data_IF_356141641247
#
_entry.id   IF_356141641247
#
_cell.length_a   1.000
_cell.length_b   1.000
_cell.length_c   1.000
_cell.angle_alpha   90.00
_cell.angle_beta   90.00
_cell.angle_gamma   90.00
#
_symmetry.space_group_name_H-M   'P 1'
#
loop_
_entity.id
_entity.type
_entity.pdbx_description
1 polymer ?
#
# COMPACT_ATOMS: atom_id res chain seq x y z
N UNK A 1 -1.33 -26.17 25.44
CA UNK A 1 -2.70 -26.02 26.65
C UNK A 1 -3.68 -26.88 26.19
N UNK A 2 -3.74 -28.26 26.68
CA UNK A 2 -3.95 -28.39 28.28
C UNK A 2 -5.41 -29.41 28.00
N UNK A 3 -5.35 -30.59 28.45
CA UNK A 3 -6.59 -31.47 29.01
C UNK A 3 -7.62 -31.95 28.26
N UNK A 4 -8.03 -33.00 27.88
CA UNK A 4 -8.06 -34.04 28.88
C UNK A 4 -8.50 -35.22 28.33
N UNK A 5 -8.29 -36.60 28.15
CA UNK A 5 -8.40 -37.30 29.41
C UNK A 5 -9.71 -37.69 29.78
N UNK A 6 -10.27 -38.87 28.97
CA UNK A 6 -11.64 -39.66 29.54
C UNK A 6 -11.50 -40.61 29.96
N UNK A 7 -11.03 -41.39 31.12
CA UNK A 7 -11.44 -42.75 31.69
C UNK A 7 -12.74 -43.68 31.64
N UNK A 8 -12.66 -44.57 30.94
CA UNK A 8 -13.27 -46.16 31.18
C UNK A 8 -14.34 -45.91 32.54
N UNK A 9 -15.82 -46.10 32.40
CA UNK A 9 -15.83 -47.51 33.49
C UNK A 9 -16.43 -48.83 33.46
N UNK A 10 -15.73 -49.69 33.79
CA UNK A 10 -16.38 -50.93 34.30
C UNK A 10 -17.09 -51.39 35.64
N UNK A 11 -18.12 -51.89 34.95
CA UNK A 11 -19.04 -52.41 36.27
C UNK A 11 -19.86 -53.19 35.06
N UNK A 12 -20.37 -54.98 35.68
CA UNK A 12 -21.31 -55.49 36.53
C UNK A 12 -20.80 -56.60 36.24
N UNK A 13 -21.04 -57.51 37.45
CA UNK A 13 -21.05 -59.05 38.06
C UNK A 13 -22.46 -59.52 37.38
N UNK A 14 -22.31 -61.05 37.06
CA UNK A 14 -23.22 -61.41 38.64
C UNK A 14 -22.39 -63.07 39.03
N UNK A 15 -22.15 -62.55 40.61
CA UNK A 15 -22.49 -64.09 41.43
C UNK A 15 -23.45 -65.00 41.30
N UNK A 16 -23.14 -65.90 41.43
CA UNK A 16 -24.60 -67.11 42.10
C UNK A 16 -24.01 -68.55 42.15
N UNK A 17 -23.70 -68.37 43.59
CA UNK A 17 -23.53 -69.75 44.15
C UNK A 17 -24.38 -70.43 44.85
N UNK A 18 -24.75 -71.71 44.98
CA UNK A 18 -25.27 -72.43 45.99
C UNK A 18 -24.91 -73.97 45.38
N UNK A 19 -24.47 -75.01 46.00
CA UNK A 19 -24.04 -75.25 47.47
C UNK A 19 -25.29 -76.29 47.88
N UNK A 20 -24.85 -78.04 47.96
CA UNK A 20 -25.05 -78.68 49.27
C UNK A 20 -26.55 -79.22 48.43
N UNK A 21 -26.63 -80.92 48.78
CA UNK A 21 -26.23 -81.97 49.44
C UNK A 21 -26.76 -83.32 49.20
N UNK A 22 -25.43 -83.95 50.21
CA UNK A 22 -25.83 -85.01 49.59
C UNK A 22 -26.16 -86.12 50.95
N UNK A 23 -27.28 -87.22 50.63
CA UNK A 23 -27.66 -87.82 52.02
C UNK A 23 -26.98 -89.15 51.51
N UNK A 24 -26.44 -89.94 52.22
CA UNK A 24 -25.81 -91.35 52.53
C UNK A 24 -26.33 -91.53 54.01
N UNK A 25 -27.31 -92.76 54.54
CA UNK A 25 -27.25 -93.15 56.20
C UNK A 25 -28.18 -94.33 56.19
N UNK A 26 -27.83 -96.08 55.50
CA UNK A 26 -27.18 -96.66 56.83
C UNK A 26 -28.24 -97.05 57.59
N UNK A 27 -27.94 -97.95 58.27
CA UNK A 27 -28.10 -98.71 59.57
C UNK A 27 -29.65 -99.29 59.87
N UNK A 28 -29.95 -100.67 60.21
CA UNK A 28 -30.96 -100.81 60.86
C UNK A 28 -30.87 -102.32 61.41
N UNK A 29 -29.89 -103.35 61.64
CA UNK A 29 -29.87 -104.53 61.92
C UNK A 29 -30.26 -104.72 63.32
N UNK A 30 -30.35 -106.21 63.48
CA UNK A 30 -30.83 -106.90 65.10
C UNK A 30 -31.69 -107.39 65.84
N UNK A 31 -31.85 -108.66 65.50
CA UNK A 31 -32.34 -109.11 66.59
C UNK A 31 -32.50 -110.88 66.82
N UNK A 32 -31.64 -111.45 67.56
CA UNK A 32 -31.36 -113.17 67.37
C UNK A 32 -32.11 -113.63 68.47
N UNK A 33 -32.72 -114.87 68.33
CA UNK A 33 -33.37 -115.55 69.30
C UNK A 33 -32.91 -116.94 69.53
N UNK A 34 -32.06 -117.10 70.47
CA UNK A 34 -31.36 -118.56 70.37
C UNK A 34 -32.08 -119.65 70.45
N UNK A 35 -31.59 -120.60 69.33
CA UNK A 35 -32.22 -121.36 69.20
C UNK A 35 -32.59 -123.02 70.42
N UNK A 36 -33.81 -122.78 70.55
CA UNK A 36 -33.55 -124.51 71.90
C UNK A 36 -33.93 -125.89 70.70
N UNK A 37 -32.44 -126.32 70.99
CA UNK A 37 -32.41 -127.63 70.46
C UNK A 37 -32.93 -128.06 69.22
N UNK A 38 -32.66 -127.48 68.11
CA UNK A 38 -32.93 -127.48 66.97
C UNK A 38 -32.59 -128.86 66.12
N UNK A 39 -33.44 -129.30 65.78
CA UNK A 39 -32.87 -130.61 65.34
C UNK A 39 -32.54 -130.23 63.63
N UNK A 40 -31.08 -131.20 63.18
CA UNK A 40 -30.85 -131.01 61.95
C UNK A 40 -31.79 -130.67 61.06
N UNK A 41 -33.18 -130.65 60.82
CA UNK A 41 -34.19 -130.91 60.13
C UNK A 41 -34.87 -129.35 60.06
N UNK A 42 -34.68 -128.49 61.57
CA UNK A 42 -34.97 -127.11 61.93
C UNK A 42 -34.31 -126.31 61.23
N UNK A 43 -32.83 -126.47 61.30
CA UNK A 43 -31.57 -125.66 60.73
C UNK A 43 -31.77 -125.80 59.27
N UNK A 44 -31.96 -127.13 58.84
CA UNK A 44 -32.23 -127.40 56.81
C UNK A 44 -33.21 -126.48 56.73
N UNK A 45 -34.60 -126.46 57.08
CA UNK A 45 -35.28 -125.78 57.18
C UNK A 45 -35.46 -123.91 56.99
N UNK A 46 -34.59 -123.52 58.12
CA UNK A 46 -34.34 -122.17 58.46
C UNK A 46 -34.08 -121.61 57.58
N UNK A 47 -32.54 -122.52 57.20
CA UNK A 47 -31.24 -122.24 56.33
C UNK A 47 -32.10 -121.87 54.67
N UNK A 48 -33.15 -122.99 54.61
CA UNK A 48 -33.57 -122.85 52.78
C UNK A 48 -34.77 -121.74 52.99
N UNK A 49 -35.25 -121.44 54.24
CA UNK A 49 -36.48 -120.35 54.21
C UNK A 49 -35.91 -118.87 54.10
N UNK A 50 -34.53 -118.63 54.82
CA UNK A 50 -33.26 -117.67 54.60
C UNK A 50 -32.91 -117.68 53.41
N UNK A 51 -32.39 -118.56 52.63
CA UNK A 51 -31.54 -118.08 51.07
C UNK A 51 -33.23 -117.50 50.54
N UNK A 52 -34.14 -118.42 50.19
CA UNK A 52 -35.46 -118.39 49.83
C UNK A 52 -36.04 -116.57 50.07
N UNK A 53 -35.56 -115.83 50.79
CA UNK A 53 -35.95 -115.06 51.61
C UNK A 53 -35.00 -113.76 50.67
N UNK A 54 -33.58 -114.34 51.02
CA UNK A 54 -32.96 -113.41 50.02
C UNK A 54 -33.31 -113.46 48.35
N UNK A 55 -33.81 -114.02 47.65
CA UNK A 55 -33.93 -114.27 46.28
C UNK A 55 -33.39 -115.14 45.63
N UNK A 56 -32.92 -115.82 46.55
CA UNK A 56 -31.91 -117.04 45.99
C UNK A 56 -32.80 -118.21 45.81
N UNK A 57 -32.11 -119.29 45.12
CA UNK A 57 -32.71 -120.80 44.81
C UNK A 57 -31.68 -121.55 45.66
N UNK A 58 -32.28 -122.22 46.67
CA UNK A 58 -32.12 -123.01 47.99
C UNK A 58 -31.01 -124.39 47.23
N UNK A 59 -29.69 -124.43 47.20
CA UNK A 59 -29.08 -125.33 46.87
C UNK A 59 -28.47 -126.51 47.66
N UNK A 60 -28.52 -127.49 47.49
CA UNK A 60 -27.97 -128.74 48.93
C UNK A 60 -26.67 -128.16 49.25
N UNK A 61 -25.52 -127.84 48.41
CA UNK A 61 -24.26 -127.31 49.07
C UNK A 61 -24.59 -125.59 50.16
N UNK A 62 -25.55 -124.71 49.43
CA UNK A 62 -25.55 -123.23 50.02
C UNK A 62 -26.57 -123.92 51.79
N UNK A 63 -27.68 -124.65 51.48
CA UNK A 63 -28.61 -124.95 52.81
C UNK A 63 -27.52 -125.38 53.82
N UNK A 64 -26.70 -126.61 53.30
CA UNK A 64 -25.61 -127.40 54.17
C UNK A 64 -24.40 -126.37 54.50
N UNK A 65 -23.75 -125.76 53.86
CA UNK A 65 -22.79 -124.65 54.81
C UNK A 65 -23.65 -123.96 55.58
N UNK A 66 -24.94 -123.27 55.45
CA UNK A 66 -25.33 -122.30 56.07
C UNK A 66 -25.97 -123.02 57.41
N UNK A 67 -26.56 -124.37 57.02
CA UNK A 67 -27.60 -125.23 57.98
C UNK A 67 -25.90 -126.14 59.10
N UNK A 68 -24.83 -126.23 58.45
CA UNK A 68 -24.09 -126.81 58.80
C UNK A 68 -24.00 -128.11 59.48
N UNK A 69 -24.80 -129.19 58.74
CA UNK A 69 -25.23 -130.60 59.17
C UNK A 69 -24.32 -131.07 57.83
N UNK A 70 -24.47 -132.44 58.14
CA UNK A 70 -24.32 -133.92 57.16
C UNK A 70 -24.66 -133.30 55.85
N UNK A 71 -24.36 -133.88 54.69
CA UNK A 71 -24.72 -133.51 53.23
C UNK A 71 -25.83 -134.47 53.14
N UNK A 72 -26.07 -135.91 53.59
CA UNK A 72 -27.12 -137.03 53.98
C UNK A 72 -28.55 -135.88 54.58
N UNK A 73 -28.06 -135.31 55.91
CA UNK A 73 -29.41 -134.52 56.35
C UNK A 73 -29.80 -133.43 54.99
N UNK A 74 -28.79 -132.78 54.77
CA UNK A 74 -29.03 -131.20 53.74
C UNK A 74 -30.09 -131.76 52.98
N UNK A 75 -29.74 -133.18 51.83
CA UNK A 75 -30.23 -133.42 51.01
C UNK A 75 -31.66 -134.14 51.34
N UNK A 76 -31.90 -134.85 52.51
CA UNK A 76 -33.47 -135.54 52.93
C UNK A 76 -34.38 -134.05 53.12
N UNK A 77 -33.72 -132.90 53.87
CA UNK A 77 -34.65 -132.07 54.84
C UNK A 77 -34.58 -130.90 53.89
N UNK A 78 -34.36 -131.18 52.52
CA UNK A 78 -34.32 -129.87 51.70
C UNK A 78 -35.05 -130.52 50.71
N UNK A 79 -35.41 -131.78 50.49
CA UNK A 79 -36.17 -132.30 49.40
C UNK A 79 -37.63 -132.38 50.40
N UNK A 80 -37.75 -132.55 51.47
CA UNK A 80 -38.76 -132.40 52.41
C UNK A 80 -39.51 -130.72 52.37
N UNK A 81 -37.91 -129.92 52.32
CA UNK A 81 -38.67 -128.50 52.79
C UNK A 81 -38.83 -127.98 51.72
N UNK A 82 -38.60 -128.58 50.07
CA UNK A 82 -39.16 -128.41 49.02
C UNK A 82 -40.57 -128.96 48.83
N UNK A 83 -41.22 -130.11 48.89
CA UNK A 83 -42.07 -130.53 49.24
C UNK A 83 -42.97 -129.86 50.05
N UNK A 84 -42.94 -130.05 50.96
CA UNK A 84 -43.94 -129.11 52.08
C UNK A 84 -43.74 -127.71 51.96
N UNK A 85 -42.70 -126.87 51.06
CA UNK A 85 -43.20 -125.77 50.66
C UNK A 85 -43.71 -125.55 49.18
N UNK A 86 -43.55 -126.60 48.26
CA UNK A 86 -44.46 -126.62 47.16
C UNK A 86 -45.71 -127.19 47.85
N UNK A 87 -46.01 -128.22 48.40
CA UNK A 87 -47.48 -128.42 49.17
C UNK A 87 -47.85 -126.78 49.95
N UNK A 88 -47.37 -126.11 50.49
CA UNK A 88 -47.71 -125.09 50.94
C UNK A 88 -48.18 -123.67 49.90
N UNK A 89 -46.59 -123.88 48.92
CA UNK A 89 -47.29 -122.76 47.47
C UNK A 89 -48.18 -123.66 46.63
N UNK A 90 -48.96 -124.61 47.00
CA UNK A 90 -49.76 -125.21 46.07
C UNK A 90 -51.19 -124.86 46.85
N UNK A 91 -51.13 -123.08 46.11
CA UNK A 91 -52.22 -122.51 46.33
C UNK A 91 -53.20 -122.80 45.78
N UNK A 92 -54.66 -123.32 45.72
CA UNK A 92 -55.63 -123.37 45.03
C UNK A 92 -55.37 -122.75 43.81
N UNK A 93 -55.92 -123.45 42.93
CA UNK A 93 -55.39 -123.03 41.30
C UNK A 93 -56.64 -121.78 41.36
N UNK A 94 -56.34 -120.75 41.33
CA UNK A 94 -57.16 -119.31 41.01
C UNK A 94 -58.12 -119.81 40.44
N UNK A 95 -59.72 -119.90 41.29
CA UNK A 95 -60.71 -120.21 39.98
C UNK A 95 -60.85 -119.24 38.59
N UNK A 96 -60.80 -120.23 37.89
CA UNK A 96 -61.04 -119.30 36.32
C UNK A 96 -61.79 -118.10 36.12
N UNK A 97 -62.83 -118.01 37.13
CA UNK A 97 -63.57 -116.60 37.23
C UNK A 97 -63.23 -115.16 37.98
N UNK A 98 -61.81 -115.85 38.57
CA UNK A 98 -61.20 -115.06 39.07
C UNK A 98 -60.30 -114.14 38.48
N UNK A 99 -59.36 -115.52 37.49
CA UNK A 99 -58.84 -115.13 36.70
C UNK A 99 -58.78 -114.27 35.64
N UNK A 100 -60.23 -114.62 35.17
CA UNK A 100 -60.62 -113.92 34.03
C UNK A 100 -61.08 -112.23 34.41
N UNK A 101 -61.21 -112.69 35.61
CA UNK A 101 -61.68 -111.12 36.39
C UNK A 101 -60.51 -110.58 36.62
N UNK A 102 -59.65 -110.89 36.67
CA UNK A 102 -58.28 -110.25 36.97
C UNK A 102 -57.78 -109.44 35.40
N UNK A 103 -57.86 -110.88 35.16
CA UNK A 103 -57.06 -110.24 33.30
C UNK A 103 -58.14 -109.21 32.37
N UNK A 104 -59.29 -109.23 32.89
CA UNK A 104 -60.46 -108.04 32.15
C UNK A 104 -59.99 -106.80 33.15
N UNK A 105 -59.79 -106.49 34.17
CA UNK A 105 -59.35 -105.80 34.99
C UNK A 105 -57.88 -105.15 34.65
N UNK A 106 -56.84 -105.97 34.46
CA UNK A 106 -55.93 -105.35 33.95
C UNK A 106 -55.61 -104.88 32.78
N UNK A 107 -56.81 -105.16 31.82
CA UNK A 107 -57.15 -104.58 30.09
C UNK A 107 -57.99 -103.50 30.43
N UNK A 108 -58.86 -103.73 31.51
CA UNK A 108 -59.00 -102.35 31.66
C UNK A 108 -57.86 -101.34 31.87
N UNK A 109 -57.87 -101.50 32.80
CA UNK A 109 -56.53 -100.52 33.62
C UNK A 109 -55.46 -100.52 32.68
N UNK A 110 -55.33 -101.01 31.98
CA UNK A 110 -53.99 -100.46 30.52
C UNK A 110 -54.67 -99.61 29.59
N UNK A 111 -55.85 -99.86 28.99
CA UNK A 111 -56.89 -99.21 28.11
C UNK A 111 -57.07 -98.06 28.95
N UNK A 112 -57.44 -97.78 30.35
CA UNK A 112 -57.33 -96.45 30.53
C UNK A 112 -56.09 -95.75 30.85
N UNK A 113 -54.90 -96.33 31.11
CA UNK A 113 -53.71 -95.60 31.40
C UNK A 113 -53.23 -95.05 29.95
N UNK A 114 -53.21 -95.60 29.15
CA UNK A 114 -53.09 -95.62 27.60
C UNK A 114 -53.97 -94.44 26.76
N UNK A 115 -55.38 -94.46 27.07
CA UNK A 115 -56.42 -93.72 26.74
C UNK A 115 -55.95 -92.09 27.44
N UNK A 116 -55.58 -91.99 28.71
CA UNK A 116 -55.07 -90.80 29.42
C UNK A 116 -53.78 -90.47 28.69
N UNK A 117 -52.76 -91.50 28.80
CA UNK A 117 -51.39 -91.01 28.42
C UNK A 117 -51.82 -90.55 27.23
N UNK A 118 -52.05 -91.06 25.86
CA UNK A 118 -52.64 -90.45 24.69
C UNK A 118 -53.27 -89.04 24.86
N UNK A 119 -54.27 -88.80 25.82
CA UNK A 119 -54.97 -87.31 26.51
C UNK A 119 -53.60 -86.38 26.38
N UNK A 120 -52.92 -86.77 27.68
CA UNK A 120 -51.81 -86.06 28.11
C UNK A 120 -51.21 -85.65 26.85
N UNK A 121 -50.45 -86.28 26.26
CA UNK A 121 -49.13 -86.33 25.61
C UNK A 121 -50.13 -85.31 23.86
N UNK A 122 -51.48 -85.37 23.52
CA UNK A 122 -51.92 -84.67 22.56
C UNK A 122 -52.32 -83.19 23.46
N UNK A 123 -52.50 -83.06 24.41
CA UNK A 123 -52.62 -81.71 25.09
C UNK A 123 -51.28 -81.17 25.42
N UNK A 124 -50.32 -81.82 25.53
CA UNK A 124 -48.91 -81.04 25.83
C UNK A 124 -48.34 -80.77 24.13
N UNK A 125 -48.67 -81.66 23.36
CA UNK A 125 -48.20 -81.36 21.96
C UNK A 125 -49.22 -80.29 21.47
N UNK A 126 -50.12 -79.90 22.15
CA UNK A 126 -51.26 -78.62 22.06
C UNK A 126 -50.97 -77.26 22.36
N UNK A 127 -50.27 -77.71 23.81
CA UNK A 127 -49.64 -76.72 24.49
C UNK A 127 -48.18 -76.15 23.72
N UNK A 128 -47.52 -76.53 23.20
CA UNK A 128 -46.32 -76.53 22.90
C UNK A 128 -46.50 -75.91 21.33
N UNK A 129 -46.99 -76.52 20.45
CA UNK A 129 -47.71 -75.88 19.13
C UNK A 129 -48.12 -73.94 19.38
N UNK A 130 -49.09 -74.02 20.77
CA UNK A 130 -49.91 -72.99 21.14
C UNK A 130 -48.73 -71.28 21.24
N UNK A 131 -47.71 -72.37 22.21
CA UNK A 131 -46.43 -71.77 22.56
C UNK A 131 -45.50 -71.09 21.29
N UNK A 132 -45.27 -72.05 20.55
CA UNK A 132 -44.39 -72.23 19.09
C UNK A 132 -44.86 -71.15 18.35
N UNK A 133 -46.08 -71.36 18.17
CA UNK A 133 -47.13 -69.86 17.30
C UNK A 133 -47.09 -68.47 18.07
N UNK A 134 -46.91 -68.87 19.51
CA UNK A 134 -46.75 -67.33 20.07
C UNK A 134 -45.17 -66.31 19.83
N UNK A 135 -44.66 -67.59 20.09
CA UNK A 135 -43.09 -67.26 20.00
C UNK A 135 -42.51 -66.89 18.40
N UNK A 136 -43.22 -67.46 17.26
CA UNK A 136 -43.04 -67.10 16.02
C UNK A 136 -43.81 -65.73 15.93
N UNK A 137 -44.75 -65.37 16.34
CA UNK A 137 -45.58 -63.82 16.25
C UNK A 137 -44.46 -62.98 17.00
N UNK A 138 -44.15 -63.62 18.26
CA UNK A 138 -43.13 -62.60 18.68
C UNK A 138 -41.60 -62.38 17.91
N UNK A 139 -40.92 -63.07 17.58
CA UNK A 139 -39.83 -62.69 16.57
C UNK A 139 -40.61 -61.84 15.22
N UNK A 140 -41.74 -62.47 14.57
CA UNK A 140 -42.27 -61.75 13.44
C UNK A 140 -42.00 -60.49 13.75
N UNK A 141 -42.89 -59.94 14.94
CA UNK A 141 -42.84 -58.60 15.34
C UNK A 141 -41.15 -57.95 16.09
N UNK A 142 -40.54 -58.48 16.14
CA UNK A 142 -38.96 -58.23 16.60
C UNK A 142 -38.47 -57.57 15.48
N UNK A 143 -38.67 -59.02 14.10
CA UNK A 143 -37.97 -58.46 12.76
C UNK A 143 -39.08 -57.15 12.17
N UNK A 144 -40.16 -56.94 11.79
CA UNK A 144 -40.45 -55.65 11.37
C UNK A 144 -40.10 -54.81 12.61
N UNK A 145 -39.82 -54.65 13.85
CA UNK A 145 -39.27 -53.49 14.93
C UNK A 145 -37.97 -53.28 14.09
N UNK A 146 -37.12 -54.15 14.16
CA UNK A 146 -35.38 -54.09 13.38
C UNK A 146 -35.55 -53.48 12.34
N UNK A 147 -36.47 -54.07 11.08
CA UNK A 147 -36.79 -53.43 9.52
C UNK A 147 -37.13 -51.68 9.72
N UNK A 148 -37.98 -51.47 10.53
CA UNK A 148 -38.51 -50.22 10.77
C UNK A 148 -37.16 -48.84 11.33
N UNK A 149 -36.63 -49.82 12.85
CA UNK A 149 -35.25 -49.11 13.11
C UNK A 149 -34.41 -48.84 12.31
N UNK A 150 -34.40 -49.99 10.97
CA UNK A 150 -33.29 -49.09 10.47
C UNK A 150 -33.33 -48.79 9.24
N UNK A 151 -34.82 -48.58 8.54
CA UNK A 151 -34.92 -47.60 7.73
C UNK A 151 -34.83 -46.25 8.02
N UNK A 152 -35.30 -46.06 9.41
CA UNK A 152 -35.29 -44.75 10.55
C UNK A 152 -33.77 -44.60 10.33
N UNK A 153 -33.04 -45.34 10.74
CA UNK A 153 -31.81 -45.17 10.87
C UNK A 153 -30.71 -45.09 9.42
N UNK A 154 -31.50 -45.29 8.34
CA UNK A 154 -31.32 -45.12 7.15
C UNK A 154 -31.21 -43.40 6.90
N UNK A 155 -32.73 -43.27 7.10
CA UNK A 155 -33.03 -41.61 7.08
C UNK A 155 -32.34 -40.86 7.50
N UNK A 156 -31.87 -40.64 8.98
CA UNK A 156 -31.06 -39.64 9.66
C UNK A 156 -29.84 -40.07 8.83
N UNK A 157 -29.26 -41.02 8.70
CA UNK A 157 -27.91 -41.27 8.22
C UNK A 157 -27.97 -40.22 6.61
N UNK A 158 -28.88 -39.90 6.07
CA UNK A 158 -29.12 -39.66 4.84
C UNK A 158 -29.36 -38.25 4.82
N UNK A 159 -30.16 -37.30 6.09
CA UNK A 159 -30.25 -36.15 6.19
C UNK A 159 -28.81 -35.54 6.80
N UNK A 160 -28.24 -36.25 7.91
CA UNK A 160 -26.88 -36.09 8.23
C UNK A 160 -25.60 -35.67 7.15
N UNK A 161 -25.91 -36.48 6.26
CA UNK A 161 -25.12 -36.44 4.87
C UNK A 161 -25.59 -35.13 4.29
N UNK A 162 -26.65 -34.84 3.91
CA UNK A 162 -27.10 -33.84 3.24
C UNK A 162 -26.64 -32.82 4.21
N UNK A 163 -26.99 -32.80 5.39
CA UNK A 163 -26.43 -31.52 6.35
C UNK A 163 -25.35 -31.11 6.32
N UNK A 164 -24.41 -31.85 6.42
CA UNK A 164 -22.53 -32.10 5.96
C UNK A 164 -22.29 -31.29 5.20
N UNK A 165 -22.87 -31.76 3.74
CA UNK A 165 -22.81 -31.06 2.34
C UNK A 165 -23.11 -30.12 2.65
N UNK A 166 -24.24 -29.42 2.57
CA UNK A 166 -25.13 -27.77 3.08
C UNK A 166 -23.79 -27.43 3.84
N UNK A 167 -23.89 -27.92 4.67
CA UNK A 167 -22.32 -27.18 6.44
C UNK A 167 -21.02 -26.79 5.05
N UNK A 168 -20.28 -27.67 4.54
CA UNK A 168 -19.58 -27.58 3.46
C UNK A 168 -19.29 -26.39 2.57
N UNK A 169 -20.69 -26.29 1.64
CA UNK A 169 -21.09 -25.75 0.92
C UNK A 169 -21.39 -24.17 1.73
N UNK A 170 -21.57 -24.10 2.31
CA UNK A 170 -21.57 -22.95 3.18
C UNK A 170 -20.39 -22.37 3.75
N UNK A 171 -19.55 -22.82 3.94
CA UNK A 171 -17.79 -23.02 4.42
C UNK A 171 -17.33 -22.33 3.39
N UNK A 172 -17.30 -23.13 2.27
CA UNK A 172 -16.60 -22.81 0.83
C UNK A 172 -17.45 -21.30 0.28
N UNK A 173 -18.45 -21.38 0.61
CA UNK A 173 -19.21 -19.76 -0.03
C UNK A 173 -18.64 -18.90 1.00
N UNK A 174 -19.10 -19.25 1.91
CA UNK A 174 -17.86 -17.93 3.24
C UNK A 174 -16.23 -17.65 2.91
N UNK A 175 -15.60 -18.22 2.46
CA UNK A 175 -14.21 -18.66 2.50
C UNK A 175 -14.05 -17.63 1.10
N UNK A 176 -14.68 -17.78 0.05
CA UNK A 176 -15.39 -17.05 -1.20
C UNK A 176 -15.41 -15.52 -0.97
N UNK A 177 -16.50 -15.35 0.31
CA UNK A 177 -16.84 -13.76 0.11
C UNK A 177 -15.77 -13.17 1.05
N UNK A 178 -14.98 -14.05 2.25
CA UNK A 178 -14.21 -12.99 2.96
C UNK A 178 -12.94 -12.90 1.88
N UNK A 179 -12.42 -13.70 0.52
CA UNK A 179 -11.18 -13.63 0.04
C UNK A 179 -12.05 -12.42 -1.14
N UNK A 180 -13.23 -12.05 -1.25
CA UNK A 180 -13.63 -11.11 -2.52
C UNK A 180 -13.85 -9.68 -1.57
N UNK A 181 -13.85 -9.32 -0.23
CA UNK A 181 -13.79 -8.44 0.73
C UNK A 181 -12.34 -8.08 0.99
N UNK A 182 -11.67 -9.09 1.03
CA UNK A 182 -9.91 -8.77 1.37
C UNK A 182 -9.62 -8.03 0.28
N UNK A 183 -9.92 -8.58 -1.01
CA UNK A 183 -9.77 -7.71 -2.72
C UNK A 183 -9.74 -6.23 -1.75
N UNK A 184 -11.43 -6.02 -2.11
CA UNK A 184 -12.37 -4.95 -2.01
C UNK A 184 -11.50 -4.17 -1.01
N UNK A 185 -10.98 -4.74 -0.07
CA UNK A 185 -10.55 -3.79 0.93
C UNK A 185 -9.59 -3.29 0.27
N UNK A 186 -8.41 -4.33 0.02
CA UNK A 186 -7.16 -4.02 -0.97
C UNK A 186 -7.35 -2.91 -1.74
N UNK A 187 -8.19 -2.97 -2.57
CA UNK A 187 -8.42 -1.76 -3.55
C UNK A 187 -9.03 -0.30 -3.07
N UNK A 188 -9.80 -0.69 -1.92
CA UNK A 188 -10.59 0.72 -1.73
C UNK A 188 -8.65 1.49 -0.95
N UNK A 189 -7.77 0.87 -0.52
CA UNK A 189 -6.83 1.31 0.18
C UNK A 189 -5.72 1.69 -0.84
N UNK A 190 -5.43 1.13 -2.16
CA UNK A 190 -4.78 1.74 -3.44
C UNK A 190 -5.65 3.15 -3.64
N UNK A 191 -6.96 2.87 -4.12
CA UNK A 191 -7.70 4.45 -4.41
C UNK A 191 -7.39 5.19 -3.35
N UNK A 192 -7.41 5.17 -1.93
CA UNK A 192 -7.16 6.02 -0.83
C UNK A 192 -5.47 6.79 -1.33
N UNK A 193 -4.59 5.63 -1.50
CA UNK A 193 -3.41 6.10 -1.88
C UNK A 193 -3.46 7.01 -3.15
N UNK A 194 -3.79 6.49 -3.90
CA UNK A 194 -3.52 7.79 -5.45
C UNK A 194 -4.54 8.98 -5.31
N UNK A 195 -5.84 8.86 -4.41
CA UNK A 195 -6.33 10.19 -4.08
C UNK A 195 -5.25 11.23 -3.23
N UNK A 196 -4.56 10.81 -2.15
CA UNK A 196 -3.79 11.16 -1.20
C UNK A 196 -2.76 12.00 -2.39
N UNK A 197 -2.02 11.49 -2.91
CA UNK A 197 -1.18 11.28 -4.36
C UNK A 197 -1.31 12.70 -5.27
N UNK A 198 -2.29 12.31 -5.54
CA UNK A 198 -3.83 13.12 -6.43
C UNK A 198 -3.63 14.45 -6.24
N UNK A 199 -3.97 14.45 -4.55
CA UNK A 199 -4.00 16.17 -3.40
C UNK A 199 -3.01 16.52 -3.52
N UNK A 200 -1.89 15.74 -3.27
CA UNK A 200 -0.71 16.37 -2.72
C UNK A 200 -0.12 17.21 -4.40
N UNK A 201 -0.14 16.67 -5.35
CA UNK A 201 0.46 16.82 -6.19
C UNK A 201 -0.60 18.28 -7.03
N UNK A 202 -1.63 18.66 -6.64
CA UNK A 202 -2.42 19.46 -7.12
C UNK A 202 -2.22 20.78 -6.11
N UNK A 203 -1.83 20.41 -5.15
CA UNK A 203 -1.37 21.25 -3.46
C UNK A 203 -0.28 21.74 -4.54
N UNK A 204 0.69 21.33 -4.51
CA UNK A 204 2.24 21.35 -4.97
C UNK A 204 1.95 22.53 -6.28
N UNK A 205 1.39 21.78 -7.46
CA UNK A 205 0.83 22.40 -8.77
C UNK A 205 0.09 24.31 -8.58
N UNK A 206 -1.11 23.93 -7.34
CA UNK A 206 -1.25 25.55 -6.77
C UNK A 206 -0.15 26.13 -6.25
N UNK A 207 0.76 25.67 -5.52
CA UNK A 207 1.87 26.27 -5.12
C UNK A 207 2.78 26.98 -6.01
N UNK A 208 3.26 26.31 -6.67
CA UNK A 208 4.13 26.84 -7.78
C UNK A 208 3.35 27.65 -9.17
N UNK A 209 1.74 27.34 -9.07
CA UNK A 209 1.17 28.33 -10.01
C UNK A 209 1.40 29.80 -9.08
N UNK A 210 1.31 29.80 -7.73
CA UNK A 210 1.21 30.67 -6.65
C UNK A 210 2.70 31.55 -6.69
N UNK A 211 3.87 30.85 -6.94
CA UNK A 211 4.98 31.61 -6.98
C UNK A 211 5.07 32.08 -8.38
N UNK A 212 4.75 31.37 -9.34
CA UNK A 212 5.02 31.97 -10.45
C UNK A 212 4.39 33.24 -10.90
N UNK A 213 3.25 33.28 -10.49
CA UNK A 213 2.06 34.36 -10.42
C UNK A 213 3.17 35.84 -9.64
N UNK A 214 3.68 35.61 -8.03
CA UNK A 214 4.50 36.71 -7.58
C UNK A 214 5.56 36.85 -8.28
N UNK A 215 6.24 36.11 -9.26
CA UNK A 215 7.60 36.14 -10.25
C UNK A 215 6.91 37.34 -11.06
N UNK A 216 5.91 36.98 -11.63
CA UNK A 216 5.56 37.87 -12.67
C UNK A 216 4.85 39.01 -12.52
N UNK A 217 4.52 39.09 -10.95
CA UNK A 217 4.05 40.69 -10.54
C UNK A 217 5.45 41.23 -10.41
N UNK A 218 6.57 40.44 -9.59
CA UNK A 218 8.09 41.52 -9.23
C UNK A 218 8.49 41.81 -10.99
N UNK A 219 8.43 40.97 -11.64
CA UNK A 219 9.34 41.21 -12.78
C UNK A 219 8.74 42.68 -13.89
N UNK A 220 7.17 42.25 -13.46
CA UNK A 220 6.31 43.74 -14.28
C UNK A 220 6.56 45.17 -13.16
N UNK A 221 6.72 44.63 -11.97
CA UNK A 221 6.97 45.68 -11.00
C UNK A 221 8.40 46.27 -11.36
N UNK A 222 9.57 45.51 -11.30
CA UNK A 222 11.22 45.89 -11.74
C UNK A 222 11.00 46.59 -13.27
N UNK A 223 10.30 46.06 -14.37
CA UNK A 223 10.05 46.94 -15.98
C UNK A 223 9.79 47.90 -15.44
N UNK A 224 8.43 47.81 -14.51
CA UNK A 224 7.79 49.69 -15.03
C UNK A 224 8.63 50.34 -14.18
N UNK A 225 9.26 49.91 -13.07
CA UNK A 225 10.58 50.89 -12.19
C UNK A 225 11.71 51.91 -13.45
N UNK A 226 12.20 50.38 -14.17
CA UNK A 226 13.33 50.74 -15.00
C UNK A 226 12.62 51.73 -16.08
N UNK A 227 11.52 51.68 -16.46
CA UNK A 227 10.86 52.25 -17.77
C UNK A 227 10.56 53.86 -17.32
N UNK A 228 10.41 53.71 -15.88
CA UNK A 228 10.24 55.32 -14.79
C UNK A 228 11.15 56.07 -15.17
N UNK A 229 12.52 55.05 -14.37
CA UNK A 229 13.60 55.64 -14.61
C UNK A 229 14.28 56.41 -15.87
N UNK A 230 14.13 55.07 -16.85
CA UNK A 230 14.41 55.66 -18.54
C UNK A 230 13.89 56.87 -19.19
N UNK A 231 12.51 57.04 -18.55
CA UNK A 231 11.67 58.09 -18.55
C UNK A 231 12.46 59.39 -17.83
N UNK A 232 12.63 58.96 -17.09
CA UNK A 232 13.37 60.26 -16.05
C UNK A 232 14.46 60.97 -16.81
N UNK A 233 15.42 59.79 -17.30
CA UNK A 233 16.93 60.21 -17.81
C UNK A 233 16.44 60.53 -18.93
N UNK A 234 15.46 60.57 -19.84
CA UNK A 234 15.39 60.75 -21.66
C UNK A 234 14.95 62.71 -21.35
N UNK A 235 13.80 62.77 -20.23
CA UNK A 235 13.42 63.83 -19.98
C UNK A 235 14.79 65.01 -18.92
N UNK A 236 15.17 64.61 -18.39
CA UNK A 236 16.33 65.44 -17.86
C UNK A 236 17.35 65.88 -19.27
N UNK A 237 17.71 64.46 -20.20
CA UNK A 237 18.57 64.86 -21.23
C UNK A 237 17.99 65.81 -22.27
N UNK A 238 16.65 65.43 -22.57
CA UNK A 238 15.49 66.48 -23.26
C UNK A 238 16.37 68.40 -22.45
N UNK A 239 15.69 68.08 -21.42
CA UNK A 239 15.99 69.76 -20.75
C UNK A 239 17.41 69.97 -20.48
N UNK A 240 18.65 69.13 -20.98
CA UNK A 240 20.49 69.54 -21.07
C UNK A 240 20.41 70.07 -22.44
N UNK A 241 19.93 69.38 -22.82
CA UNK A 241 19.84 69.47 -24.58
C UNK A 241 18.57 70.95 -24.88
N UNK A 242 18.09 71.32 -24.21
CA UNK A 242 17.24 72.11 -24.22
C UNK A 242 18.00 73.91 -24.01
N UNK A 243 18.72 72.93 -22.65
CA UNK A 243 18.95 74.69 -21.99
C UNK A 243 20.90 74.88 -22.82
N UNK A 244 21.60 73.59 -23.47
CA UNK A 244 22.84 73.68 -24.15
C UNK A 244 22.25 74.53 -25.48
N UNK A 245 20.91 74.21 -26.07
CA UNK A 245 20.57 75.07 -27.56
C UNK A 245 20.06 76.75 -26.67
N UNK A 246 19.52 76.92 -25.96
CA UNK A 246 19.17 77.87 -25.25
C UNK A 246 20.27 79.10 -24.74
N UNK A 247 21.62 78.52 -24.45
CA UNK A 247 22.91 78.66 -24.28
C UNK A 247 23.39 79.08 -25.46
N UNK A 248 23.71 78.11 -26.70
CA UNK A 248 24.62 78.53 -27.58
C UNK A 248 23.68 79.44 -28.45
N UNK A 249 22.20 79.41 -28.42
CA UNK A 249 21.43 80.49 -29.08
C UNK A 249 21.56 81.96 -28.37
N UNK A 250 21.87 82.31 -26.90
CA UNK A 250 22.36 83.19 -26.23
C UNK A 250 23.81 83.94 -26.89
N UNK A 251 24.65 83.20 -26.62
CA UNK A 251 25.75 83.07 -27.57
C UNK A 251 26.47 83.33 -28.98
N UNK A 252 25.39 83.14 -29.88
CA UNK A 252 25.30 83.39 -30.90
C UNK A 252 24.70 84.74 -31.72
N UNK A 253 23.38 85.33 -30.17
CA UNK A 253 23.31 86.63 -30.03
C UNK A 253 24.53 87.40 -29.84
N UNK A 254 24.95 86.95 -28.77
CA UNK A 254 26.14 88.09 -28.17
C UNK A 254 27.17 88.30 -29.23
N UNK A 255 27.59 86.88 -30.45
CA UNK A 255 28.96 87.33 -31.00
C UNK A 255 27.97 88.19 -31.99
N UNK A 256 26.78 87.66 -32.98
CA UNK A 256 25.95 88.99 -33.63
C UNK A 256 25.80 90.29 -33.12
N UNK A 257 25.98 90.26 -32.06
CA UNK A 257 26.12 91.86 -31.30
C UNK A 257 27.29 92.35 -31.48
N UNK A 258 28.45 91.42 -31.06
CA UNK A 258 29.82 92.10 -30.95
C UNK A 258 30.27 92.43 -32.39
N UNK A 259 29.44 91.33 -33.56
CA UNK A 259 30.36 91.49 -35.20
C UNK A 259 29.43 92.94 -35.28
N UNK A 260 28.24 93.29 -35.22
CA UNK A 260 27.37 94.55 -35.20
C UNK A 260 28.13 95.39 -34.75
N UNK A 261 28.96 95.40 -33.18
CA UNK A 261 29.49 96.59 -33.20
C UNK A 261 30.77 96.79 -33.43
N UNK A 262 31.31 96.02 -34.18
CA UNK A 262 33.11 95.82 -34.73
C UNK A 262 32.31 95.92 -35.91
N UNK A 263 31.12 95.68 -36.83
CA UNK A 263 31.49 96.39 -38.54
C UNK A 263 31.23 98.05 -37.40
N UNK A 264 30.11 99.04 -36.87
CA UNK A 264 30.48 99.71 -36.62
C UNK A 264 31.43 100.49 -36.35
N UNK A 265 32.08 100.29 -35.71
CA UNK A 265 33.73 100.59 -35.64
C UNK A 265 34.65 100.79 -36.36
N UNK A 266 34.33 99.33 -37.37
CA UNK A 266 35.64 99.58 -38.88
C UNK A 266 34.50 100.39 -39.95
N UNK A 267 33.20 100.48 -39.65
CA UNK A 267 32.60 102.05 -40.19
C UNK A 267 32.91 103.21 -39.46
N UNK A 268 33.04 103.65 -38.52
CA UNK A 268 33.29 104.92 -37.88
C UNK A 268 34.76 105.07 -38.03
N UNK A 269 35.93 104.19 -37.82
CA UNK A 269 37.23 104.12 -38.35
C UNK A 269 37.54 104.61 -39.73
N UNK A 270 36.77 103.58 -40.54
CA UNK A 270 36.70 103.77 -42.16
C UNK A 270 36.39 105.33 -42.49
N UNK A 271 35.13 105.72 -41.45
CA UNK A 271 34.81 107.26 -41.76
C UNK A 271 36.26 108.03 -41.10
N UNK A 272 36.69 107.77 -40.01
CA UNK A 272 37.88 108.87 -39.93
C UNK A 272 38.88 108.55 -40.86
N UNK A 273 39.13 107.24 -41.57
CA UNK A 273 40.09 107.64 -42.36
C UNK A 273 40.00 108.19 -43.30
N UNK A 274 38.54 107.67 -43.89
CA UNK A 274 38.37 108.99 -45.41
C UNK A 274 38.34 110.26 -44.57
N UNK A 275 37.81 110.65 -43.36
CA UNK A 275 37.78 112.19 -42.84
C UNK A 275 39.68 112.62 -43.05
N UNK A 276 40.52 112.04 -42.37
CA UNK A 276 41.88 112.06 -42.66
C UNK A 276 42.89 111.63 -44.17
N UNK A 277 41.90 111.24 -44.94
CA UNK A 277 42.29 111.59 -46.18
C UNK A 277 42.23 112.52 -47.18
N UNK A 278 41.21 113.33 -47.21
CA UNK A 278 40.12 113.98 -47.15
C UNK A 278 41.02 115.50 -46.45
N UNK A 279 41.43 115.57 -45.27
CA UNK A 279 42.28 116.43 -44.80
C UNK A 279 43.37 116.30 -45.30
N UNK A 280 44.24 115.36 -45.44
CA UNK A 280 45.61 115.49 -45.99
C UNK A 280 45.72 115.40 -47.47
N UNK A 281 44.64 115.57 -48.15
CA UNK A 281 44.02 115.87 -49.79
C UNK A 281 44.33 117.31 -49.54
N UNK A 282 43.31 117.62 -48.81
CA UNK A 282 43.22 119.45 -48.09
C UNK A 282 44.32 120.14 -47.97
N UNK A 283 45.34 119.40 -46.77
CA UNK A 283 46.69 119.90 -46.73
C UNK A 283 47.71 119.68 -47.74
N UNK A 284 47.69 118.61 -49.02
CA UNK A 284 48.26 118.59 -49.62
C UNK A 284 47.92 119.74 -51.00
N UNK A 285 46.83 120.17 -50.71
CA UNK A 285 46.63 120.83 -52.09
C UNK A 285 46.88 122.20 -51.59
N UNK A 286 47.29 122.64 -50.28
CA UNK A 286 47.25 123.71 -49.18
C UNK A 286 48.48 123.78 -49.40
N UNK A 287 49.44 123.07 -49.26
CA UNK A 287 51.12 122.96 -49.89
C UNK A 287 51.61 122.93 -51.21
N UNK A 288 50.20 122.40 -52.10
CA UNK A 288 50.88 122.60 -53.43
C UNK A 288 50.21 124.47 -54.04
N UNK A 289 49.39 124.49 -53.07
CA UNK A 289 49.18 126.14 -53.41
C UNK A 289 50.37 127.01 -52.62
N UNK A 290 50.98 127.03 -51.53
CA UNK A 290 51.54 127.64 -50.68
C UNK A 290 53.42 126.92 -51.98
N UNK A 291 53.45 125.75 -52.29
CA UNK A 291 54.82 125.78 -53.00
C UNK A 291 54.73 126.79 -54.60
N UNK A 292 53.51 126.87 -55.54
CA UNK A 292 53.08 127.82 -56.07
C UNK A 292 53.64 128.98 -55.47
N UNK A 293 52.73 129.34 -54.65
CA UNK A 293 53.10 131.14 -53.99
C UNK A 293 54.78 131.19 -53.70
N UNK A 294 54.98 130.08 -53.71
CA UNK A 294 56.87 130.34 -53.14
C UNK A 294 57.69 130.21 -54.20
N UNK A 295 57.16 129.43 -55.40
CA UNK A 295 57.74 129.74 -56.84
C UNK A 295 57.81 131.29 -57.51
N UNK A 296 56.22 131.26 -57.32
CA UNK A 296 55.92 132.70 -57.61
C UNK A 296 56.69 133.97 -57.17
N UNK A 297 56.82 134.08 -55.76
CA UNK A 297 57.55 134.96 -55.22
C UNK A 297 59.18 134.46 -55.47
N UNK A 298 60.16 133.11 -56.04
CA UNK A 298 61.35 132.93 -56.46
C UNK A 298 61.26 133.45 -57.71
N UNK A 299 59.82 133.37 -58.25
CA UNK A 299 60.20 134.32 -59.78
C UNK A 299 60.18 135.83 -59.73
N UNK A 300 59.77 136.45 -59.04
CA UNK A 300 59.44 137.61 -58.96
C UNK A 300 60.82 138.35 -58.18
N UNK A 301 61.99 137.42 -57.38
CA UNK A 301 62.52 137.65 -56.99
C UNK A 301 64.33 138.04 -57.77
N UNK A 302 64.04 136.67 -58.89
CA UNK A 302 64.78 136.49 -60.00
C UNK A 302 64.72 137.92 -60.89
N UNK A 303 63.05 138.43 -61.12
CA UNK A 303 63.22 139.39 -61.91
C UNK A 303 63.62 140.87 -61.38
N UNK A 304 63.51 140.96 -60.07
CA UNK A 304 63.86 141.97 -59.72
C UNK A 304 65.30 141.69 -59.68
N UNK A 305 66.26 140.73 -59.45
CA UNK A 305 67.62 140.41 -59.72
C UNK A 305 68.42 140.37 -61.27
N UNK A 306 67.38 140.37 -62.00
CA UNK A 306 67.83 140.65 -63.68
C UNK A 306 67.59 142.42 -63.74
N UNK A 307 66.66 142.70 -63.18
CA UNK A 307 66.30 144.07 -63.39
C UNK A 307 67.55 145.08 -62.76
N UNK A 308 67.96 144.80 -61.39
CA UNK A 308 69.45 145.23 -60.88
C UNK A 308 70.53 144.96 -61.39
N UNK A 309 70.58 144.09 -62.46
CA UNK A 309 72.01 143.50 -63.27
C UNK A 309 71.71 144.29 -64.06
N UNK A 310 70.59 144.99 -64.86
CA UNK A 310 70.65 145.67 -66.26
C UNK A 310 70.63 146.92 -65.41
N UNK A 311 70.06 147.61 -64.40
CA UNK A 311 70.47 149.25 -64.14
C UNK A 311 72.03 149.13 -64.05
N UNK A 312 72.76 148.18 -63.63
CA UNK A 312 74.05 148.34 -63.35
C UNK A 312 75.04 148.43 -64.28
N UNK A 313 74.54 147.76 -65.19
CA UNK A 313 74.92 147.40 -66.81
C UNK A 313 75.08 149.10 -66.85
N UNK A 314 73.53 149.78 -66.87
CA UNK A 314 73.26 151.02 -67.99
C UNK A 314 73.86 151.88 -66.86
N UNK A 315 74.61 151.87 -65.57
CA UNK A 315 75.44 153.03 -64.88
C UNK A 315 76.62 152.67 -65.42
N UNK A 316 77.30 151.73 -66.08
CA UNK A 316 78.33 151.42 -66.24
C UNK A 316 79.21 152.12 -67.52
N UNK A 317 77.81 151.93 -68.18
CA UNK A 317 78.05 152.95 -69.86
C UNK A 317 77.81 154.35 -69.76
N UNK A 318 76.98 155.02 -68.91
CA UNK A 318 77.06 156.39 -68.61
C UNK A 318 78.30 156.76 -68.34
N UNK A 319 79.10 156.10 -66.92
CA UNK A 319 80.35 156.62 -66.66
C UNK A 319 81.33 156.57 -67.53
N UNK A 320 81.13 155.72 -68.67
CA UNK A 320 82.16 155.14 -70.08
C UNK A 320 81.93 156.16 -70.73
N UNK A 321 80.83 157.11 -70.90
CA UNK A 321 80.89 158.26 -71.44
C UNK A 321 81.53 159.14 -71.19
N UNK A 322 81.21 159.73 -69.84
CA UNK A 322 81.59 161.44 -68.95
C UNK A 322 83.39 160.55 -69.17
N UNK A 323 84.06 159.91 -69.05
CA UNK A 323 85.42 159.48 -69.49
C UNK A 323 85.87 159.73 -70.63
N UNK A 324 85.03 159.24 -71.85
CA UNK A 324 85.30 160.17 -73.26
C UNK A 324 85.20 161.69 -73.31
N UNK A 325 84.16 162.21 -73.04
CA UNK A 325 84.13 163.67 -72.86
C UNK A 325 85.12 164.24 -71.99
N UNK A 326 86.04 163.96 -71.12
CA UNK A 326 87.10 164.71 -70.39
C UNK A 326 88.11 164.58 -71.07
N UNK A 327 88.25 163.34 -71.75
CA UNK A 327 90.32 163.16 -72.89
C UNK A 327 89.63 164.43 -73.81
N UNK A 328 88.38 164.54 -74.47
CA UNK A 328 87.94 165.64 -75.76
C UNK A 328 88.16 166.85 -75.33
N UNK A 329 88.47 167.16 -74.18
CA UNK A 329 88.23 168.69 -73.29
C UNK A 329 89.83 168.93 -73.42
N UNK A 330 90.72 168.35 -72.79
CA UNK A 330 91.87 168.37 -72.24
C UNK A 330 92.65 168.82 -73.68
N UNK A 331 92.17 167.74 -75.01
CA UNK A 331 92.88 167.60 -76.33
C UNK A 331 92.36 169.22 -76.68
N UNK A 332 91.48 169.89 -76.51
CA UNK A 332 91.07 171.07 -77.00
C UNK A 332 91.73 172.58 -76.89
N UNK A 333 92.30 172.01 -75.17
CA UNK A 333 93.04 172.89 -74.25
C UNK A 333 94.28 173.23 -75.19
N UNK A 334 95.41 172.38 -74.83
CA UNK A 334 96.30 171.87 -75.48
C UNK A 334 96.86 172.72 -77.09
N UNK A 335 95.87 172.85 -77.92
CA UNK A 335 95.84 173.47 -79.10
C UNK A 335 95.44 174.44 -79.17
N UNK A 336 94.99 175.09 -78.06
CA UNK A 336 94.48 176.71 -78.21
C UNK A 336 96.03 177.42 -77.30
N UNK A 337 96.57 177.02 -76.47
CA UNK A 337 97.80 177.51 -75.93
C UNK A 337 98.98 177.72 -77.30
N UNK A 338 99.36 176.66 -77.41
CA UNK A 338 100.09 176.89 -78.68
C UNK A 338 100.15 177.48 -80.00
N UNK A 339 98.59 177.79 -80.08
CA UNK A 339 98.37 178.64 -81.34
C UNK A 339 98.40 180.35 -81.05
N UNK A 340 98.44 180.60 -79.55
CA UNK A 340 98.54 182.12 -78.93
C UNK A 340 99.81 182.61 -78.85
N UNK A 341 100.73 182.06 -78.86
CA UNK A 341 102.52 182.41 -78.37
C UNK A 341 103.13 182.34 -79.82
N UNK A 342 102.21 182.23 -80.83
CA UNK A 342 102.72 182.74 -82.67
C UNK A 342 101.93 184.02 -83.32
N UNK A 343 101.32 184.79 -82.00
CA UNK A 343 100.72 186.14 -82.71
C UNK A 343 100.93 187.50 -81.77
N UNK A 344 102.11 187.50 -81.22
CA UNK A 344 102.51 188.66 -80.63
C UNK A 344 103.97 188.26 -79.61
N UNK A 345 104.86 189.08 -79.93
CA UNK A 345 105.76 190.41 -80.30
C UNK A 345 106.75 190.40 -80.74
N UNK A 346 106.93 190.47 -81.79
CA UNK A 346 108.02 191.48 -82.15
C UNK A 346 107.83 193.02 -81.36
#
# INVERSE_FOLDING_TARGET
MMSALTATPDADEPAGSRTTDTLTTDAGAAAGVSPARTTDRDRVFEAAEAIAAEGGSPTVTLVRERAQCSSASATRFLREWRERRSARAEFPAVPEPVRALADRSIAALWEAAVSTAQAEHASELQAVRAEADVARGEADGLSERVDALEQEAGRMRSERAEAVALAEQADAARSTADGERDDALAAAARLEGELAATRDALEEARSGVGQARQEAERAVAEAQARAREAADDARSAVDQVRAAAEAATAGLREALADARSAAEAARSEAGRVRGSVTAAERERSAAVAAAARLEGELSATRDLLAATREELADVRALAGEAERARGAAEAGRAAAEARLELAGSK
#
